data_IF_341971470757
#
_entry.id   IF_341971470757
#
_cell.length_a   1.000
_cell.length_b   1.000
_cell.length_c   1.000
_cell.angle_alpha   90.00
_cell.angle_beta   90.00
_cell.angle_gamma   90.00
#
_symmetry.space_group_name_H-M   'P 1'
#
loop_
_entity.id
_entity.type
_entity.pdbx_description
1 polymer ?
#
# COMPACT_ATOMS: atom_id res chain seq x y z
N UNK A 1 9.59 -52.15 -75.05
CA UNK A 1 8.74 -52.66 -74.02
C UNK A 1 7.81 -50.77 -73.42
N UNK A 2 6.84 -51.31 -74.07
CA UNK A 2 5.48 -50.18 -73.16
C UNK A 2 5.02 -49.04 -74.06
N UNK A 3 4.27 -48.86 -74.45
CA UNK A 3 3.01 -47.88 -75.30
C UNK A 3 2.53 -46.99 -74.41
N UNK A 4 2.02 -45.85 -75.10
CA UNK A 4 1.33 -44.94 -74.98
C UNK A 4 -0.21 -44.87 -73.57
N UNK A 5 -0.93 -44.28 -72.64
CA UNK A 5 -1.97 -43.14 -73.53
C UNK A 5 -2.45 -41.73 -72.47
N UNK A 6 -2.61 -41.47 -73.53
CA UNK A 6 -3.20 -39.66 -72.98
C UNK A 6 -4.53 -39.17 -72.06
N UNK A 7 -4.05 -37.93 -71.77
CA UNK A 7 -5.75 -36.57 -71.83
C UNK A 7 -6.27 -36.87 -69.78
N UNK A 8 -6.38 -35.97 -69.49
CA UNK A 8 -7.19 -35.30 -69.17
C UNK A 8 -7.45 -33.74 -68.66
N UNK A 9 -8.37 -32.38 -68.98
CA UNK A 9 -8.17 -31.49 -68.65
C UNK A 9 -9.07 -31.31 -67.48
N UNK A 10 -8.50 -30.23 -66.26
CA UNK A 10 -9.53 -29.60 -65.08
C UNK A 10 -9.62 -28.34 -65.09
N UNK A 11 -10.36 -27.20 -65.09
CA UNK A 11 -10.17 -25.95 -64.33
C UNK A 11 -10.09 -25.33 -63.03
N UNK A 12 -9.50 -24.28 -62.93
CA UNK A 12 -9.60 -23.24 -62.10
C UNK A 12 -10.38 -23.65 -60.61
N UNK A 13 -9.10 -23.13 -59.71
CA UNK A 13 -9.75 -22.33 -58.60
C UNK A 13 -9.02 -20.99 -57.84
N UNK A 14 -8.62 -20.09 -58.50
CA UNK A 14 -7.92 -19.15 -57.06
C UNK A 14 -8.76 -19.39 -56.04
N UNK A 15 -7.70 -19.74 -54.30
CA UNK A 15 -7.86 -19.98 -53.43
C UNK A 15 -7.87 -18.65 -52.84
N UNK A 16 -8.89 -17.23 -52.86
CA UNK A 16 -8.51 -16.20 -52.18
C UNK A 16 -9.82 -16.57 -50.71
N UNK A 17 -8.48 -17.31 -49.94
CA UNK A 17 -9.76 -17.43 -48.56
C UNK A 17 -8.37 -17.52 -47.15
N UNK A 18 -7.37 -16.27 -47.24
CA UNK A 18 -6.65 -16.10 -45.65
C UNK A 18 -6.76 -15.13 -44.98
N UNK A 19 -8.07 -13.97 -46.17
CA UNK A 19 -8.10 -12.95 -44.92
C UNK A 19 -9.52 -12.74 -43.93
N UNK A 20 -10.08 -13.21 -43.84
CA UNK A 20 -11.44 -13.89 -42.71
C UNK A 20 -11.26 -14.14 -41.85
N UNK A 21 -10.21 -14.86 -41.82
CA UNK A 21 -10.04 -15.59 -40.33
C UNK A 21 -8.94 -14.36 -39.38
N UNK A 22 -8.34 -13.21 -39.68
CA UNK A 22 -7.91 -12.54 -39.05
C UNK A 22 -8.63 -11.56 -38.30
N UNK A 23 -9.95 -11.04 -38.82
CA UNK A 23 -11.11 -10.15 -38.49
C UNK A 23 -11.65 -10.80 -37.57
N UNK A 24 -11.79 -12.10 -37.78
CA UNK A 24 -13.25 -13.03 -36.29
C UNK A 24 -12.43 -12.99 -34.50
N UNK A 25 -11.10 -13.07 -34.68
CA UNK A 25 -10.27 -13.11 -33.76
C UNK A 25 -10.19 -11.62 -32.98
N UNK A 26 -9.78 -11.43 -33.91
CA UNK A 26 -9.67 -9.34 -33.06
C UNK A 26 -11.19 -9.14 -32.48
N UNK A 27 -12.21 -9.53 -33.70
CA UNK A 27 -13.93 -9.15 -33.38
C UNK A 27 -13.97 -9.18 -31.95
N UNK A 28 -13.48 -10.93 -31.28
CA UNK A 28 -13.97 -11.40 -30.15
C UNK A 28 -12.76 -10.95 -29.19
N UNK A 29 -11.52 -10.82 -29.88
CA UNK A 29 -10.65 -9.97 -28.77
C UNK A 29 -11.08 -9.07 -27.70
N UNK A 30 -11.64 -7.76 -28.85
CA UNK A 30 -11.81 -6.66 -28.15
C UNK A 30 -13.47 -6.73 -27.46
N UNK A 31 -14.00 -7.65 -28.45
CA UNK A 31 -15.45 -8.18 -26.99
C UNK A 31 -15.53 -8.95 -25.48
N UNK A 32 -14.30 -9.83 -25.37
CA UNK A 32 -13.48 -9.77 -24.37
C UNK A 32 -13.03 -8.47 -23.38
N UNK A 33 -12.24 -7.84 -24.18
CA UNK A 33 -11.64 -7.04 -23.32
C UNK A 33 -12.40 -5.82 -23.08
N UNK A 34 -13.54 -5.77 -23.96
CA UNK A 34 -14.56 -4.72 -23.51
C UNK A 34 -15.72 -5.37 -22.49
N UNK A 35 -15.90 -6.33 -22.61
CA UNK A 35 -16.73 -7.30 -21.25
C UNK A 35 -16.11 -6.98 -20.06
N UNK A 36 -14.42 -7.41 -20.04
CA UNK A 36 -13.39 -7.22 -19.00
C UNK A 36 -13.41 -5.82 -18.34
N UNK A 37 -13.26 -5.03 -18.62
CA UNK A 37 -13.52 -3.45 -18.35
C UNK A 37 -14.82 -3.15 -17.76
N UNK A 38 -16.36 -3.94 -18.46
CA UNK A 38 -17.70 -3.21 -17.48
C UNK A 38 -17.68 -4.12 -16.27
N UNK A 39 -16.61 -5.69 -16.53
CA UNK A 39 -16.86 -6.35 -15.39
C UNK A 39 -15.74 -5.55 -14.04
N UNK A 40 -14.60 -5.10 -14.39
CA UNK A 40 -14.30 -4.27 -13.45
C UNK A 40 -14.60 -3.14 -13.06
N UNK A 41 -15.48 -2.24 -13.56
CA UNK A 41 -16.34 -1.00 -13.30
C UNK A 41 -17.07 -1.78 -12.04
N UNK A 42 -17.79 -2.54 -12.67
CA UNK A 42 -18.96 -3.31 -11.49
C UNK A 42 -18.67 -3.74 -10.12
N UNK A 43 -17.12 -4.45 -10.24
CA UNK A 43 -16.72 -4.51 -9.23
C UNK A 43 -15.67 -3.51 -8.87
N UNK A 44 -15.45 -2.96 -9.25
CA UNK A 44 -15.10 -1.21 -8.30
C UNK A 44 -16.54 -0.91 -7.64
N UNK A 45 -17.54 -0.72 -8.13
CA UNK A 45 -18.30 -0.17 -7.61
C UNK A 45 -19.65 -0.60 -6.53
N UNK A 46 -19.47 -2.17 -6.67
CA UNK A 46 -19.78 -3.03 -5.65
C UNK A 46 -18.85 -3.07 -4.30
N UNK A 47 -17.60 -2.91 -4.51
CA UNK A 47 -16.43 -2.49 -3.53
C UNK A 47 -16.57 -1.87 -2.90
N UNK A 48 -16.86 -0.21 -3.55
CA UNK A 48 -17.32 1.00 -2.81
C UNK A 48 -17.99 0.71 -1.99
N UNK A 49 -19.17 0.33 -2.34
CA UNK A 49 -20.75 0.13 -1.82
C UNK A 49 -20.67 -0.97 -0.78
N UNK A 50 -19.79 -1.90 -0.63
CA UNK A 50 -19.43 -2.87 0.50
C UNK A 50 -17.96 -2.04 1.57
N UNK A 51 -17.48 -1.45 1.16
CA UNK A 51 -16.49 -0.42 1.80
C UNK A 51 -17.46 0.71 2.69
N UNK A 52 -18.20 1.64 2.12
CA UNK A 52 -19.01 2.42 2.75
C UNK A 52 -20.03 1.81 3.90
N UNK A 53 -20.61 0.52 3.59
CA UNK A 53 -21.52 0.17 4.24
C UNK A 53 -20.55 -0.44 5.95
N UNK A 54 -19.31 -1.10 5.41
CA UNK A 54 -18.25 -1.93 6.69
C UNK A 54 -17.58 -0.65 7.38
N UNK A 55 -17.73 0.35 6.70
CA UNK A 55 -17.10 1.75 7.32
C UNK A 55 -18.39 2.40 8.29
N UNK A 56 -19.66 2.26 7.99
CA UNK A 56 -20.67 2.61 8.70
C UNK A 56 -20.94 2.03 9.67
N UNK A 57 -21.03 0.65 9.45
CA UNK A 57 -21.07 -0.73 10.44
C UNK A 57 -20.15 -0.45 11.92
N UNK A 58 -18.93 0.19 11.40
CA UNK A 58 -17.69 0.17 12.37
C UNK A 58 -17.75 1.31 13.25
N UNK A 59 -18.93 2.33 13.22
CA UNK A 59 -18.97 3.53 13.51
C UNK A 59 -20.99 2.94 14.53
N UNK A 60 -21.38 1.85 14.53
CA UNK A 60 -22.37 1.20 14.67
C UNK A 60 -23.67 1.85 14.27
N UNK A 61 -23.17 2.48 12.92
CA UNK A 61 -24.58 3.56 12.23
C UNK A 61 -25.42 2.49 11.37
N UNK A 62 -25.08 0.74 11.03
CA UNK A 62 -25.63 0.04 9.51
C UNK A 62 -26.50 -1.11 10.72
N UNK A 63 -27.08 -0.53 11.50
CA UNK A 63 -27.94 -1.48 12.57
C UNK A 63 -27.67 -2.91 13.10
N UNK A 64 -28.66 -3.68 12.95
CA UNK A 64 -28.10 -5.02 13.46
C UNK A 64 -27.06 -5.93 12.52
N UNK A 65 -27.12 -5.49 11.61
CA UNK A 65 -26.29 -6.37 10.08
C UNK A 65 -25.28 -5.75 10.42
N UNK A 66 -25.05 -4.09 10.34
CA UNK A 66 -24.07 -3.64 10.80
C UNK A 66 -23.31 -4.06 11.86
N UNK A 67 -23.66 -3.85 12.78
CA UNK A 67 -23.29 -4.95 14.31
C UNK A 67 -22.47 -5.73 14.02
N UNK A 68 -23.34 -6.83 13.41
CA UNK A 68 -22.55 -7.79 13.46
C UNK A 68 -21.14 -8.38 12.44
N UNK A 69 -21.45 -7.51 11.66
CA UNK A 69 -20.31 -7.36 10.72
C UNK A 69 -18.79 -6.34 11.36
N UNK A 70 -19.20 -5.44 12.13
CA UNK A 70 -18.51 -4.95 13.29
C UNK A 70 -17.85 -5.65 14.26
N UNK A 71 -18.45 -6.62 14.89
CA UNK A 71 -18.19 -7.28 15.89
C UNK A 71 -17.28 -8.46 15.40
N UNK A 72 -17.61 -9.15 14.11
CA UNK A 72 -16.70 -10.07 13.18
C UNK A 72 -15.05 -9.21 13.32
N UNK A 73 -15.52 -7.81 12.58
CA UNK A 73 -14.12 -7.13 11.92
C UNK A 73 -13.09 -6.99 13.27
N UNK A 74 -13.71 -6.32 14.45
CA UNK A 74 -13.18 -5.96 15.49
C UNK A 74 -12.69 -6.72 16.00
N UNK A 75 -13.80 -7.83 16.47
CA UNK A 75 -12.87 -9.68 16.96
C UNK A 75 -11.91 -9.79 16.35
N UNK A 76 -11.73 -9.93 15.09
CA UNK A 76 -10.38 -10.49 14.10
C UNK A 76 -9.17 -9.64 13.81
N UNK A 77 -9.29 -8.21 13.39
CA UNK A 77 -7.97 -7.26 13.69
C UNK A 77 -8.29 -6.06 14.44
N UNK A 78 -9.07 -5.97 15.14
CA UNK A 78 -9.21 -5.07 15.95
C UNK A 78 -9.51 -3.86 16.05
N UNK A 79 -8.11 -3.13 16.11
CA UNK A 79 -8.38 -1.10 15.95
C UNK A 79 -8.17 -1.39 14.56
N UNK A 80 -7.97 -1.62 13.59
CA UNK A 80 -7.40 -2.15 12.16
C UNK A 80 -8.79 -2.04 11.23
N UNK A 81 -9.69 -2.67 11.94
CA UNK A 81 -11.32 -2.66 11.61
C UNK A 81 -11.37 -1.33 10.95
N UNK A 82 -11.07 -0.29 11.79
CA UNK A 82 -11.59 1.31 10.87
C UNK A 82 -10.66 1.59 9.37
N UNK A 83 -9.39 0.66 9.42
CA UNK A 83 -8.67 1.10 8.18
C UNK A 83 -8.95 -0.10 7.05
N UNK A 84 -9.87 -1.01 7.98
CA UNK A 84 -10.29 -1.87 6.61
C UNK A 84 -11.06 -1.63 5.76
N UNK A 85 -12.44 -1.08 5.70
CA UNK A 85 -13.40 -0.55 4.55
C UNK A 85 -12.44 -0.28 3.49
N UNK A 86 -11.28 0.99 3.69
CA UNK A 86 -10.40 1.81 2.55
C UNK A 86 -9.62 0.63 2.39
N UNK A 87 -8.61 -0.33 2.77
CA UNK A 87 -7.90 -1.16 2.57
C UNK A 87 -8.37 -1.85 1.16
N UNK A 88 -9.43 -2.47 1.78
CA UNK A 88 -10.11 -3.13 0.91
C UNK A 88 -10.77 -2.48 -0.43
N UNK A 89 -11.32 -1.23 -0.64
CA UNK A 89 -11.86 -0.58 -1.74
C UNK A 89 -10.24 -0.21 -2.42
N UNK A 90 -8.85 0.24 -1.80
CA UNK A 90 -8.23 0.87 -2.74
C UNK A 90 -6.85 -0.91 -2.77
N UNK A 91 -6.82 -1.83 -1.82
CA UNK A 91 -6.83 -3.02 -2.70
C UNK A 91 -7.09 -3.91 -3.99
N UNK A 92 -8.26 -3.27 -3.91
CA UNK A 92 -9.37 -4.26 -4.86
C UNK A 92 -8.66 -2.98 -5.95
N UNK A 93 -8.99 -1.46 -6.27
CA UNK A 93 -8.64 -0.84 -6.97
C UNK A 93 -7.42 -0.88 -7.14
N UNK A 94 -6.22 -1.35 -6.87
CA UNK A 94 -4.98 -1.17 -7.00
C UNK A 94 -4.77 -2.59 -7.70
N UNK A 95 -5.51 -3.77 -7.60
CA UNK A 95 -5.34 -4.79 -7.80
C UNK A 95 -6.19 -4.44 -9.64
N UNK A 96 -6.68 -4.38 -9.75
CA UNK A 96 -7.69 -4.17 -10.86
C UNK A 96 -6.48 -3.49 -12.08
N UNK A 97 -6.56 -2.09 -11.46
CA UNK A 97 -5.72 -1.29 -12.57
C UNK A 97 -4.47 -1.38 -12.36
N UNK A 98 -3.51 -2.70 -11.81
CA UNK A 98 -2.72 -3.32 -11.82
C UNK A 98 -2.41 -5.07 -12.53
N UNK A 99 -3.40 -5.39 -12.90
CA UNK A 99 -3.88 -6.46 -13.39
C UNK A 99 -2.59 -7.36 -14.82
N UNK A 100 -1.66 -8.25 -13.89
CA UNK A 100 -0.57 -8.66 -14.75
C UNK A 100 0.50 -8.31 -14.50
N UNK A 101 0.82 -7.30 -13.69
CA UNK A 101 1.69 -6.77 -13.08
C UNK A 101 2.62 -7.27 -12.19
N UNK A 102 3.21 -8.26 -12.13
CA UNK A 102 4.10 -8.92 -11.16
C UNK A 102 4.87 -8.30 -9.89
N UNK A 103 5.41 -7.04 -10.30
CA UNK A 103 5.73 -6.02 -8.89
C UNK A 103 4.23 -5.19 -8.36
N UNK A 104 3.15 -5.09 -8.57
CA UNK A 104 1.92 -4.75 -8.06
C UNK A 104 1.28 -5.89 -7.41
N UNK A 105 1.49 -7.15 -7.59
CA UNK A 105 0.76 -8.42 -6.66
C UNK A 105 1.94 -8.47 -5.23
N UNK A 106 3.59 -8.38 -5.55
CA UNK A 106 4.18 -7.83 -4.46
C UNK A 106 3.80 -7.16 -3.61
N UNK A 107 3.51 -5.73 -4.09
CA UNK A 107 2.93 -4.83 -3.08
C UNK A 107 1.61 -4.93 -2.66
N UNK A 108 0.87 -5.57 -3.06
CA UNK A 108 -0.36 -6.05 -2.33
C UNK A 108 0.24 -7.10 -1.21
N UNK A 109 0.52 -7.89 -1.50
CA UNK A 109 1.21 -9.12 -0.34
C UNK A 109 1.68 -8.11 0.43
N UNK A 110 3.06 -7.61 0.11
CA UNK A 110 3.98 -6.78 1.48
C UNK A 110 3.09 -5.45 2.30
N UNK A 111 1.19 -5.07 1.72
CA UNK A 111 0.45 -4.33 2.22
C UNK A 111 -0.10 -5.04 3.23
N UNK A 112 -0.70 -6.95 2.72
CA UNK A 112 -1.35 -7.33 3.44
C UNK A 112 -0.24 -7.51 4.28
N UNK A 113 0.58 -8.62 4.43
CA UNK A 113 1.60 -8.70 5.88
C UNK A 113 2.17 -7.40 6.68
N UNK A 114 2.02 -6.40 5.75
CA UNK A 114 2.19 -4.84 7.18
C UNK A 114 0.98 -5.12 7.86
N UNK A 115 -0.03 -4.59 7.25
CA UNK A 115 -1.59 -4.93 8.26
C UNK A 115 -1.41 -5.77 9.11
N UNK A 116 -1.24 -6.92 8.44
CA UNK A 116 -0.98 -8.12 9.65
C UNK A 116 0.03 -7.85 11.15
N UNK A 117 0.99 -8.10 10.67
CA UNK A 117 1.91 -7.50 11.48
C UNK A 117 1.88 -5.96 12.63
N UNK A 118 0.86 -5.17 11.79
CA UNK A 118 0.52 -3.79 12.37
C UNK A 118 -0.45 -4.56 13.51
N UNK A 119 -1.66 -5.10 13.29
CA UNK A 119 -2.63 -6.03 13.95
C UNK A 119 -1.95 -6.55 15.15
N UNK A 120 -0.16 -7.40 15.10
CA UNK A 120 -0.02 -7.47 16.38
C UNK A 120 0.91 -7.08 17.44
N UNK A 121 1.50 -5.73 16.46
CA UNK A 121 1.97 -4.21 16.63
C UNK A 121 0.97 -3.56 18.13
N UNK A 122 -0.41 -3.27 17.75
CA UNK A 122 -1.24 -2.79 18.06
C UNK A 122 -1.66 -3.69 19.18
N UNK A 123 -1.72 -4.71 19.12
CA UNK A 123 -2.23 -6.06 20.09
C UNK A 123 -1.15 -5.69 21.51
N UNK A 124 0.09 -5.93 21.08
CA UNK A 124 1.43 -6.01 21.93
C UNK A 124 1.39 -4.31 23.01
N UNK A 125 1.11 -3.60 22.13
CA UNK A 125 1.02 -2.07 22.60
C UNK A 125 -0.19 -1.97 23.81
N UNK A 126 -1.46 -2.60 23.02
CA UNK A 126 -2.64 -2.18 24.14
C UNK A 126 -2.57 -3.08 25.33
N UNK A 127 -2.16 -4.24 25.60
CA UNK A 127 -2.17 -4.30 26.68
C UNK A 127 -1.26 -5.78 26.86
N UNK A 128 -0.15 -5.51 28.43
CA UNK A 128 1.03 -6.36 28.18
C UNK A 128 0.58 -8.31 28.22
N UNK A 129 1.41 -8.32 27.75
CA UNK A 129 1.93 -10.12 27.22
C UNK A 129 1.08 -10.67 28.25
N UNK A 130 0.33 -11.50 28.60
CA UNK A 130 0.18 -12.64 29.04
C UNK A 130 -0.08 -14.01 28.17
N UNK A 131 0.69 -14.64 28.90
CA UNK A 131 0.71 -16.21 28.35
C UNK A 131 -0.79 -17.09 28.62
N UNK A 132 -1.14 -16.97 29.41
CA UNK A 132 -2.34 -17.66 29.40
C UNK A 132 -3.44 -17.27 29.32
N UNK A 133 -3.79 -16.13 28.63
CA UNK A 133 -4.64 -15.24 27.73
C UNK A 133 -5.00 -16.41 26.33
N UNK A 134 -6.05 -16.89 26.51
CA UNK A 134 -6.78 -17.98 25.54
C UNK A 134 -6.96 -17.15 24.11
N UNK A 135 -6.85 -17.72 23.03
CA UNK A 135 -7.22 -16.97 21.55
C UNK A 135 -8.07 -16.39 21.33
N UNK A 136 -9.43 -17.05 22.06
CA UNK A 136 -11.06 -16.39 22.05
C UNK A 136 -10.75 -15.24 23.19
N UNK A 137 -10.10 -14.78 24.08
CA UNK A 137 -10.06 -13.77 25.11
C UNK A 137 -9.15 -12.57 23.78
N UNK A 138 -8.86 -13.09 23.45
CA UNK A 138 -8.38 -11.34 22.16
C UNK A 138 -9.24 -11.08 21.10
N UNK A 139 -10.09 -12.03 20.74
CA UNK A 139 -11.41 -11.64 20.13
C UNK A 139 -12.52 -10.74 20.79
N UNK A 140 -12.85 -11.17 22.26
CA UNK A 140 -14.14 -10.96 22.93
C UNK A 140 -13.51 -9.31 23.33
N UNK A 141 -12.04 -9.38 23.67
CA UNK A 141 -11.71 -8.16 24.25
C UNK A 141 -11.88 -7.06 22.83
N UNK A 142 -11.42 -7.32 21.53
CA UNK A 142 -11.40 -6.89 20.63
C UNK A 142 -12.55 -6.15 20.23
N UNK A 143 -13.54 -7.17 20.17
CA UNK A 143 -14.87 -6.46 20.06
C UNK A 143 -15.71 -5.61 20.53
N UNK A 144 -15.66 -6.05 22.36
CA UNK A 144 -16.12 -5.50 22.97
C UNK A 144 -15.69 -4.04 23.43
N UNK A 145 -14.53 -3.56 23.57
CA UNK A 145 -13.72 -2.46 23.48
C UNK A 145 -13.05 -1.83 22.75
N UNK A 146 -13.23 -2.50 21.69
CA UNK A 146 -12.57 -1.75 20.39
C UNK A 146 -11.28 -1.33 20.33
N UNK A 147 -10.38 -2.44 21.16
CA UNK A 147 -9.00 -1.92 20.97
C UNK A 147 -7.92 -3.49 20.70
N UNK A 148 -7.06 -2.97 20.98
CA UNK A 148 -5.75 -4.27 20.28
C UNK A 148 -5.66 -4.61 18.81
N UNK A 149 -5.44 -5.84 18.45
CA UNK A 149 -5.18 -6.62 17.08
C UNK A 149 -6.09 -7.64 16.92
N UNK A 150 -6.88 -7.95 17.85
CA UNK A 150 -8.17 -9.01 17.45
C UNK A 150 -6.94 -10.12 17.39
N UNK A 151 -8.30 -11.18 17.25
CA UNK A 151 -7.68 -12.62 17.15
C UNK A 151 -6.20 -12.83 16.62
N UNK A 152 -6.10 -12.34 14.97
CA UNK A 152 -5.05 -12.52 14.08
C UNK A 152 -3.81 -11.71 15.22
N UNK A 153 -3.95 -10.43 15.73
CA UNK A 153 -2.64 -9.57 16.56
C UNK A 153 -2.24 -10.66 17.45
N UNK A 154 -3.43 -10.81 17.79
CA UNK A 154 -3.20 -12.08 19.30
C UNK A 154 -2.09 -13.35 19.10
N UNK A 155 -2.49 -13.74 17.99
CA UNK A 155 -2.00 -15.19 17.45
C UNK A 155 -0.42 -14.91 17.66
N UNK A 156 0.04 -13.67 16.53
CA UNK A 156 1.04 -13.31 16.30
C UNK A 156 1.69 -12.97 17.81
N UNK A 157 1.15 -12.01 18.15
CA UNK A 157 1.80 -11.92 19.86
C UNK A 157 2.25 -13.35 20.41
N UNK A 158 1.59 -13.98 20.90
CA UNK A 158 1.31 -15.75 21.66
C UNK A 158 2.77 -15.94 20.40
N UNK A 159 3.06 -16.24 19.34
CA UNK A 159 4.02 -17.11 19.18
C UNK A 159 5.03 -16.03 18.96
N UNK A 160 5.08 -15.02 18.96
CA UNK A 160 6.63 -13.96 19.03
C UNK A 160 6.86 -13.87 20.30
N UNK A 161 6.09 -13.62 21.30
CA UNK A 161 6.41 -13.31 22.88
C UNK A 161 6.24 -14.94 23.74
N UNK A 162 6.16 -15.86 23.08
CA UNK A 162 6.31 -17.35 23.20
C UNK A 162 8.00 -17.79 22.95
N UNK A 163 8.10 -17.46 21.62
CA UNK A 163 9.45 -17.63 20.98
C UNK A 163 10.49 -16.45 21.56
N UNK A 164 10.61 -15.73 21.97
CA UNK A 164 11.17 -14.73 22.01
C UNK A 164 10.76 -13.34 23.63
N UNK A 165 11.27 -12.63 24.13
CA UNK A 165 10.61 -11.77 25.37
C UNK A 165 9.64 -10.75 24.55
N UNK A 166 9.01 -10.07 24.98
CA UNK A 166 8.28 -9.10 24.79
C UNK A 166 8.44 -7.88 24.29
N UNK A 167 10.34 -7.56 24.56
CA UNK A 167 11.09 -6.00 24.33
C UNK A 167 11.69 -6.67 23.01
N UNK A 168 12.43 -8.33 22.74
CA UNK A 168 12.76 -8.09 21.30
C UNK A 168 11.49 -8.46 20.49
N UNK A 169 10.48 -8.65 20.97
CA UNK A 169 9.31 -8.77 20.04
C UNK A 169 8.82 -7.26 19.23
N UNK A 170 8.91 -6.36 20.42
CA UNK A 170 8.66 -5.30 19.90
C UNK A 170 9.75 -4.67 18.29
N UNK A 171 11.29 -4.96 18.61
CA UNK A 171 12.13 -4.43 17.81
C UNK A 171 11.93 -5.26 16.20
N UNK A 172 11.22 -6.77 16.27
CA UNK A 172 11.24 -8.04 15.15
C UNK A 172 9.71 -7.28 14.61
N UNK A 173 8.92 -6.61 15.21
CA UNK A 173 7.83 -6.08 14.49
C UNK A 173 8.03 -4.78 13.69
N UNK A 174 8.77 -4.11 14.39
CA UNK A 174 9.02 -2.89 13.43
C UNK A 174 9.77 -3.16 12.74
N UNK A 175 10.99 -4.21 12.39
CA UNK A 175 11.43 -4.86 11.55
C UNK A 175 10.87 -4.99 10.41
N UNK A 176 10.06 -5.86 10.87
CA UNK A 176 9.15 -6.38 9.83
C UNK A 176 8.31 -5.29 8.94
N UNK A 177 7.68 -4.49 9.76
CA UNK A 177 6.89 -3.43 9.44
C UNK A 177 7.56 -1.90 8.18
N UNK A 178 9.21 -2.19 8.70
CA UNK A 178 10.04 -1.23 7.95
C UNK A 178 10.63 -1.91 6.10
N UNK A 179 10.82 -3.57 6.61
CA UNK A 179 11.20 -4.24 5.28
C UNK A 179 9.60 -4.11 4.44
N UNK A 180 8.11 -4.48 4.96
CA UNK A 180 7.12 -4.09 4.32
C UNK A 180 7.31 -2.98 3.64
N UNK A 181 7.29 -1.79 4.62
CA UNK A 181 7.00 -0.50 4.03
C UNK A 181 7.99 -0.35 2.54
N UNK A 182 9.41 -0.80 2.78
CA UNK A 182 10.40 -0.41 1.82
C UNK A 182 9.93 -1.38 0.44
N UNK A 183 9.22 -2.51 0.50
CA UNK A 183 8.44 -3.14 -0.37
C UNK A 183 7.36 -2.15 -0.89
N UNK A 184 6.19 -2.06 -0.43
CA UNK A 184 5.27 -1.00 -0.88
C UNK A 184 5.65 0.60 -1.62
N UNK A 185 6.56 0.74 -0.41
CA UNK A 185 7.47 2.52 -1.90
C UNK A 185 7.99 2.09 -2.94
N UNK A 186 8.50 0.45 -2.92
CA UNK A 186 9.54 0.17 -4.17
C UNK A 186 10.76 0.79 -4.30
N UNK A 187 11.05 1.62 -3.27
CA UNK A 187 12.48 2.28 -3.24
C UNK A 187 12.65 2.42 -1.45
N UNK A 188 14.08 1.97 -1.65
CA UNK A 188 14.97 1.97 -0.26
C UNK A 188 14.67 3.03 0.78
N UNK A 189 13.87 2.96 1.49
CA UNK A 189 13.09 3.98 2.80
C UNK A 189 14.22 4.69 3.26
N UNK A 190 15.23 4.15 3.36
CA UNK A 190 16.68 4.90 3.66
C UNK A 190 17.32 6.02 2.74
N UNK A 191 17.18 5.42 1.41
CA UNK A 191 17.72 6.13 0.54
C UNK A 191 16.63 7.36 0.49
N UNK A 192 15.54 7.11 0.29
CA UNK A 192 15.13 8.43 -0.02
C UNK A 192 14.86 9.53 1.47
N UNK A 193 15.12 9.18 2.45
CA UNK A 193 15.20 9.52 3.89
C UNK A 193 16.50 10.35 3.76
N UNK A 194 17.94 9.62 2.87
CA UNK A 194 18.88 10.56 2.51
C UNK A 194 18.76 11.34 1.88
N UNK A 195 17.97 11.37 0.41
CA UNK A 195 18.13 12.06 -0.67
C UNK A 195 17.30 13.21 0.09
N UNK A 196 16.45 13.82 0.58
CA UNK A 196 15.66 14.45 0.99
C UNK A 196 16.72 15.42 2.18
N UNK A 197 17.54 14.72 3.20
CA UNK A 197 18.26 15.06 4.02
C UNK A 197 19.14 15.73 3.23
N UNK A 198 19.88 15.21 2.25
CA UNK A 198 20.70 15.92 1.45
C UNK A 198 20.67 17.08 0.57
N UNK A 199 19.37 16.96 0.20
CA UNK A 199 18.66 17.84 -0.75
C UNK A 199 18.29 19.27 0.35
N UNK A 200 17.51 19.10 1.29
CA UNK A 200 17.59 19.92 2.58
C UNK A 200 19.07 20.67 3.13
N UNK A 201 20.25 19.39 2.84
CA UNK A 201 21.58 20.39 3.57
C UNK A 201 21.80 20.90 1.95
N UNK A 202 22.21 20.60 0.97
CA UNK A 202 22.68 21.50 -0.32
C UNK A 202 21.92 22.97 -0.31
N UNK A 203 20.63 22.52 -0.11
CA UNK A 203 19.87 24.32 -0.08
C UNK A 203 19.87 25.32 0.81
N UNK A 204 20.22 24.71 2.33
CA UNK A 204 20.72 25.08 3.26
C UNK A 204 21.66 25.72 2.81
N UNK A 205 23.04 24.80 2.23
CA UNK A 205 24.23 25.15 1.64
C UNK A 205 24.17 26.29 0.79
N UNK A 206 23.60 26.18 -0.43
CA UNK A 206 23.41 26.95 -1.28
C UNK A 206 23.12 28.26 -0.80
N UNK A 207 22.01 28.59 -0.31
CA UNK A 207 21.32 29.86 0.63
C UNK A 207 22.42 30.33 1.55
N UNK A 208 23.06 29.67 1.94
CA UNK A 208 24.22 30.67 2.96
C UNK A 208 25.23 30.99 1.98
N UNK A 209 25.55 30.58 1.14
CA UNK A 209 26.29 30.91 -0.06
C UNK A 209 25.88 32.30 -0.51
N UNK A 210 24.84 32.07 -0.81
CA UNK A 210 23.93 33.44 -1.39
C UNK A 210 24.03 34.83 -0.60
N UNK A 211 23.52 33.98 0.74
CA UNK A 211 23.70 35.25 1.84
C UNK A 211 25.23 36.05 1.98
N UNK A 212 25.93 35.15 2.10
CA UNK A 212 27.22 36.03 2.05
C UNK A 212 28.16 36.23 1.16
N UNK A 213 27.63 36.03 -0.59
CA UNK A 213 27.72 36.59 -1.45
C UNK A 213 27.39 38.29 -1.79
N UNK A 214 25.80 38.16 -1.22
CA UNK A 214 25.56 39.43 -1.41
C UNK A 214 25.94 40.42 -0.09
N UNK A 215 26.19 39.41 0.97
CA UNK A 215 26.92 40.42 1.95
C UNK A 215 27.96 41.05 1.43
N UNK A 216 29.11 40.81 0.55
CA UNK A 216 30.32 40.92 0.35
C UNK A 216 30.03 41.62 -0.79
N UNK A 217 29.22 41.60 -1.52
CA UNK A 217 28.68 42.51 -2.84
C UNK A 217 28.10 43.89 -2.29
N UNK A 218 27.62 44.07 -1.19
CA UNK A 218 26.83 45.38 -0.53
C UNK A 218 28.07 45.87 -0.27
N UNK A 219 29.07 45.51 0.67
CA UNK A 219 30.18 45.78 1.47
C UNK A 219 31.55 46.51 1.00
N UNK A 220 31.39 45.99 -0.42
CA UNK A 220 32.32 46.12 -1.51
C UNK A 220 31.65 47.57 -2.46
N UNK A 221 30.05 47.88 -2.31
CA UNK A 221 29.57 48.77 -2.86
C UNK A 221 29.36 49.94 -1.87
N UNK A 222 29.33 49.70 -0.34
CA UNK A 222 29.56 50.90 0.40
C UNK A 222 30.95 50.30 1.70
N UNK A 223 31.80 50.95 1.47
CA UNK A 223 33.20 50.56 1.86
C UNK A 223 33.12 51.52 3.66
N UNK A 224 32.42 52.63 3.70
CA UNK A 224 32.28 52.86 4.49
C UNK A 224 31.35 52.99 5.78
N UNK A 225 30.31 52.01 5.35
CA UNK A 225 29.33 51.59 6.39
C UNK A 225 29.39 50.74 7.47
N UNK A 226 29.89 50.74 8.35
CA UNK A 226 30.41 50.04 9.91
C UNK A 226 28.91 48.97 9.55
N UNK A 227 29.19 47.32 9.16
CA UNK A 227 28.47 46.57 9.14
C UNK A 227 27.74 46.56 10.62
N UNK A 228 26.14 47.02 10.99
CA UNK A 228 25.56 46.39 12.16
C UNK A 228 24.99 45.14 12.40
N UNK A 229 26.11 44.43 13.09
CA UNK A 229 26.29 42.98 13.30
C UNK A 229 25.04 43.04 13.95
N UNK A 230 23.99 42.76 13.72
CA UNK A 230 22.55 42.05 14.65
C UNK A 230 23.11 41.53 15.76
N UNK A 231 22.80 41.94 17.03
CA UNK A 231 22.77 41.32 18.08
C UNK A 231 22.88 39.92 18.54
N UNK A 232 22.98 38.89 18.83
CA UNK A 232 22.47 37.49 18.77
C UNK A 232 21.53 37.09 19.29
N UNK A 233 20.77 36.58 18.90
CA UNK A 233 19.20 35.94 19.67
C UNK A 233 19.25 34.90 20.67
N UNK A 234 20.07 35.85 22.05
CA UNK A 234 19.47 35.35 23.15
C UNK A 234 18.30 34.90 23.52
N UNK A 235 17.99 33.58 23.71
CA UNK A 235 16.82 32.98 24.19
C UNK A 235 17.09 32.91 25.68
N UNK A 236 16.02 33.60 26.32
CA UNK A 236 15.67 34.21 27.65
C UNK A 236 14.63 32.51 27.94
N UNK A 237 15.57 32.22 28.42
CA UNK A 237 14.53 30.41 29.14
C UNK A 237 14.16 31.29 30.82
N UNK A 238 12.67 31.80 30.12
CA UNK A 238 11.66 32.46 31.39
C UNK A 238 11.99 30.33 32.50
N UNK A 239 12.39 30.89 33.53
CA UNK A 239 12.07 29.58 34.74
C UNK A 239 11.16 29.67 35.34
#
# INVERSE_FOLDING_TARGET
MRLKVASKQSRKKTSKTKTQRKKSNTTKQNNIRESGIVQDEIILVITLVVSILLFLSNFDLGGKVGKFFSDITFGLIGVLSYILPFAIFFLTAFYISNLGNRKAGKKILSTVVFLVVLCAFIQLISKQYDANMKIFEYYTESKEYRRGGGIIGGILVMIFCGLFDTVATYIIFIAMMFISLTVITGKAFFTNIAKKGNHAYKERKEYQKLVREQQLAYEAEHPMEIPVRRPPKTFLFNT
#
